data_IF_548078054973
#
_entry.id   IF_548078054973
#
_cell.length_a   1.000
_cell.length_b   1.000
_cell.length_c   1.000
_cell.angle_alpha   90.00
_cell.angle_beta   90.00
_cell.angle_gamma   90.00
#
_symmetry.space_group_name_H-M   'P 1'
#
loop_
_entity.id
_entity.type
_entity.pdbx_description
1 polymer ?
#
# COMPACT_ATOMS: atom_id res chain seq x y z
N UNK A 1 -1.57 -67.98 15.93
CA UNK A 1 -1.66 -66.76 16.70
C UNK A 1 -0.98 -65.30 16.26
N UNK A 2 -2.68 -64.58 15.16
CA UNK A 2 -2.01 -63.52 15.13
C UNK A 2 -2.11 -63.37 13.07
N UNK A 3 -3.33 -63.22 12.92
CA UNK A 3 -3.43 -62.18 11.91
C UNK A 3 -3.40 -61.01 12.35
N UNK A 4 -3.17 -60.03 11.20
CA UNK A 4 -3.93 -59.75 9.74
C UNK A 4 -3.48 -59.04 8.88
N UNK A 5 -4.62 -58.46 8.12
CA UNK A 5 -4.85 -57.29 7.21
C UNK A 5 -4.11 -57.04 5.83
N UNK A 6 -4.48 -57.40 4.51
CA UNK A 6 -4.89 -56.63 3.61
C UNK A 6 -4.74 -55.55 3.16
N UNK A 7 -3.92 -54.88 2.60
CA UNK A 7 -4.61 -53.51 1.76
C UNK A 7 -4.20 -52.89 0.61
N UNK A 8 -4.81 -52.70 -0.49
CA UNK A 8 -4.27 -52.56 -1.69
C UNK A 8 -4.13 -51.05 -2.09
N UNK A 9 -3.06 -50.87 -3.02
CA UNK A 9 -3.07 -49.57 -3.80
C UNK A 9 -3.46 -49.65 -4.73
N UNK A 10 -4.32 -48.87 -5.64
CA UNK A 10 -4.80 -48.74 -7.67
C UNK A 10 -3.53 -47.66 -7.38
N UNK A 11 -2.93 -47.67 -8.33
CA UNK A 11 -2.19 -46.63 -9.29
C UNK A 11 -2.77 -45.98 -10.69
N UNK A 12 -3.34 -45.10 -10.56
CA UNK A 12 -3.30 -43.85 -11.74
C UNK A 12 -2.02 -44.44 -12.59
N UNK A 13 -2.93 -44.66 -14.01
CA UNK A 13 -1.62 -44.36 -14.75
C UNK A 13 -1.69 -43.54 -16.51
N UNK A 14 -1.73 -42.73 -16.70
CA UNK A 14 -1.72 -42.12 -17.60
C UNK A 14 -0.23 -42.09 -18.68
N UNK A 15 -0.99 -42.69 -19.86
CA UNK A 15 0.29 -42.39 -21.10
C UNK A 15 -0.43 -41.72 -22.79
N UNK A 16 -1.03 -41.14 -22.74
CA UNK A 16 0.01 -40.61 -24.35
C UNK A 16 0.28 -41.73 -25.58
N UNK A 17 -0.68 -41.31 -26.83
CA UNK A 17 -0.20 -41.84 -28.05
C UNK A 17 -0.19 -40.00 -28.45
N UNK A 18 1.24 -39.83 -28.98
CA UNK A 18 1.39 -39.28 -30.29
C UNK A 18 1.39 -39.02 -31.71
N UNK A 19 1.41 -37.86 -31.72
CA UNK A 19 1.36 -38.01 -34.00
C UNK A 19 2.49 -36.28 -34.09
N UNK A 20 3.42 -36.53 -34.53
CA UNK A 20 4.52 -36.07 -34.82
C UNK A 20 4.32 -35.82 -36.46
N UNK A 21 4.27 -34.53 -37.14
CA UNK A 21 5.25 -34.26 -38.50
C UNK A 21 5.20 -32.77 -38.64
N UNK A 22 6.58 -32.26 -39.11
CA UNK A 22 6.48 -31.31 -39.63
C UNK A 22 7.28 -30.57 -39.55
N UNK A 23 9.20 -30.79 -40.08
CA UNK A 23 10.17 -29.78 -40.18
C UNK A 23 10.46 -28.33 -41.09
N UNK A 24 10.34 -27.33 -40.99
CA UNK A 24 10.70 -26.19 -41.68
C UNK A 24 11.74 -25.70 -41.00
N UNK A 25 12.83 -24.88 -42.08
CA UNK A 25 14.20 -24.39 -41.79
C UNK A 25 13.71 -23.15 -40.84
N UNK A 26 14.40 -22.69 -39.70
CA UNK A 26 15.02 -21.15 -39.74
C UNK A 26 15.97 -20.22 -40.68
N UNK A 27 15.56 -19.60 -41.36
CA UNK A 27 16.42 -18.30 -41.92
C UNK A 27 16.09 -17.47 -41.64
N UNK A 28 17.08 -16.44 -40.97
CA UNK A 28 17.26 -15.13 -40.80
C UNK A 28 17.00 -14.46 -42.03
N UNK A 29 16.41 -13.22 -42.37
CA UNK A 29 16.13 -12.61 -43.04
C UNK A 29 16.07 -10.53 -42.01
N UNK A 30 16.70 -9.79 -43.00
CA UNK A 30 16.79 -8.50 -42.13
C UNK A 30 15.85 -7.62 -42.35
N UNK A 31 15.70 -6.44 -41.32
CA UNK A 31 14.90 -5.76 -40.98
C UNK A 31 14.34 -4.98 -42.53
N UNK A 32 12.68 -5.52 -42.40
CA UNK A 32 11.95 -4.91 -43.43
C UNK A 32 11.82 -3.48 -43.01
N UNK A 33 11.57 -2.64 -43.97
CA UNK A 33 11.20 -1.14 -43.67
C UNK A 33 10.38 -0.79 -42.73
N UNK A 34 10.84 0.28 -42.10
CA UNK A 34 9.62 0.79 -41.30
C UNK A 34 8.52 1.49 -42.45
N UNK A 35 7.23 0.85 -42.60
CA UNK A 35 6.20 0.99 -43.40
C UNK A 35 5.60 2.17 -42.76
N UNK A 36 5.54 3.22 -43.56
CA UNK A 36 4.40 4.21 -42.87
C UNK A 36 3.31 3.48 -42.25
N UNK A 37 2.73 3.96 -40.73
CA UNK A 37 1.56 3.87 -40.39
C UNK A 37 0.41 4.13 -41.41
N UNK A 38 -0.04 3.41 -41.89
CA UNK A 38 -1.60 3.77 -42.55
C UNK A 38 -2.47 3.98 -42.13
N UNK A 39 -3.44 4.70 -42.30
CA UNK A 39 -4.60 5.23 -41.68
C UNK A 39 -5.05 4.13 -41.04
N UNK A 40 -5.16 3.09 -41.62
CA UNK A 40 -6.19 1.57 -41.48
C UNK A 40 -5.71 1.03 -40.23
N UNK A 41 -4.39 0.68 -40.06
CA UNK A 41 -3.81 0.00 -39.01
C UNK A 41 -4.13 1.12 -37.41
N UNK A 42 -3.56 2.51 -37.83
CA UNK A 42 -4.43 3.22 -36.65
C UNK A 42 -5.95 2.98 -36.21
N UNK A 43 -6.65 3.06 -37.57
CA UNK A 43 -8.15 2.28 -37.01
C UNK A 43 -8.41 0.74 -36.59
N UNK A 44 -7.59 0.29 -36.81
CA UNK A 44 -7.42 -1.16 -36.03
C UNK A 44 -7.03 -1.24 -34.41
N UNK A 45 -6.60 0.03 -33.78
CA UNK A 45 -6.60 0.65 -32.55
C UNK A 45 -7.29 1.37 -31.98
N UNK A 46 -8.02 1.91 -32.63
CA UNK A 46 -9.57 1.99 -32.49
C UNK A 46 -10.31 1.59 -32.12
N UNK A 47 -10.55 0.74 -31.07
CA UNK A 47 -12.18 -0.15 -31.15
C UNK A 47 -12.74 0.64 -31.59
N UNK A 48 -14.12 -0.01 -31.82
CA UNK A 48 -15.01 0.34 -32.22
C UNK A 48 -15.97 1.60 -31.97
N UNK A 49 -16.76 2.80 -32.96
CA UNK A 49 -17.46 3.70 -32.27
C UNK A 49 -17.77 3.61 -31.03
N UNK A 50 -18.13 2.27 -30.73
CA UNK A 50 -19.14 1.59 -30.21
C UNK A 50 -18.29 1.46 -28.82
N UNK A 51 -17.22 0.80 -28.71
CA UNK A 51 -16.18 1.00 -27.24
C UNK A 51 -15.42 2.66 -27.12
N UNK A 52 -15.21 3.36 -28.33
CA UNK A 52 -14.90 4.39 -27.75
C UNK A 52 -16.18 5.08 -27.13
N UNK A 53 -17.26 5.18 -27.20
CA UNK A 53 -18.56 5.76 -26.68
C UNK A 53 -18.75 5.37 -25.09
N UNK A 54 -18.08 3.69 -25.10
CA UNK A 54 -18.70 3.22 -23.57
C UNK A 54 -17.26 3.88 -22.94
N UNK A 55 -15.93 3.65 -23.62
CA UNK A 55 -14.94 4.15 -22.47
C UNK A 55 -15.03 5.44 -22.21
N UNK A 56 -15.45 6.33 -22.81
CA UNK A 56 -15.97 7.76 -22.68
C UNK A 56 -16.85 8.04 -21.49
N UNK A 57 -18.58 7.10 -21.65
CA UNK A 57 -18.75 6.74 -20.82
C UNK A 57 -19.06 6.14 -19.34
N UNK A 58 -18.13 5.49 -19.61
CA UNK A 58 -17.22 5.07 -18.34
C UNK A 58 -16.38 6.06 -17.63
N UNK A 59 -15.56 7.09 -18.13
CA UNK A 59 -14.60 7.75 -17.69
C UNK A 59 -15.44 8.87 -17.02
N UNK A 60 -17.05 9.47 -17.63
CA UNK A 60 -17.56 10.10 -17.20
C UNK A 60 -18.24 9.97 -16.02
N UNK A 61 -18.64 8.65 -16.25
CA UNK A 61 -19.68 8.08 -14.97
C UNK A 61 -18.31 8.11 -14.23
N UNK A 62 -17.12 7.81 -13.94
CA UNK A 62 -16.17 7.82 -13.06
C UNK A 62 -15.74 9.03 -12.16
N UNK A 63 -15.87 9.95 -13.38
CA UNK A 63 -15.88 11.84 -13.11
C UNK A 63 -17.09 12.03 -12.30
N UNK A 64 -18.14 11.76 -12.37
CA UNK A 64 -19.29 11.97 -11.71
C UNK A 64 -19.34 11.48 -10.55
N UNK A 65 -19.16 10.05 -10.32
CA UNK A 65 -19.01 9.44 -9.05
C UNK A 65 -18.28 10.30 -8.31
N UNK A 66 -17.08 10.92 -8.56
CA UNK A 66 -15.60 11.52 -7.85
C UNK A 66 -16.40 12.97 -7.63
N UNK A 67 -17.19 13.33 -8.27
CA UNK A 67 -17.39 14.84 -8.07
C UNK A 67 -18.67 14.25 -7.17
N UNK A 68 -19.62 13.66 -7.57
CA UNK A 68 -20.39 13.37 -6.15
C UNK A 68 -19.76 12.42 -4.39
N UNK A 69 -19.01 12.23 -5.06
CA UNK A 69 -18.09 11.37 -3.50
C UNK A 69 -17.11 13.03 -2.96
N UNK A 70 -16.98 13.71 -3.70
CA UNK A 70 -16.37 15.05 -3.20
C UNK A 70 -17.44 16.05 -2.74
N UNK A 71 -18.44 16.18 -4.01
CA UNK A 71 -19.76 17.35 -3.48
C UNK A 71 -20.51 16.50 -1.62
N UNK A 72 -20.61 15.52 -1.80
CA UNK A 72 -20.70 14.34 -0.27
C UNK A 72 -19.66 14.72 0.40
N UNK A 73 -18.81 15.57 0.66
CA UNK A 73 -17.90 15.80 1.65
C UNK A 73 -17.16 17.34 1.34
N UNK A 74 -17.73 18.17 1.04
CA UNK A 74 -17.62 19.30 0.22
C UNK A 74 -16.78 20.40 1.45
N UNK A 75 -16.63 20.01 2.53
CA UNK A 75 -16.12 20.94 3.83
C UNK A 75 -15.06 19.95 4.86
N UNK A 76 -14.60 19.09 4.55
CA UNK A 76 -13.65 17.92 5.08
C UNK A 76 -12.59 18.43 5.14
N UNK A 77 -12.10 19.67 5.66
CA UNK A 77 -10.53 19.68 5.81
C UNK A 77 -10.13 18.72 6.52
N UNK A 78 -9.00 18.13 5.82
CA UNK A 78 -8.37 17.13 6.41
C UNK A 78 -7.32 17.50 7.39
N UNK A 79 -7.17 16.96 8.51
CA UNK A 79 -6.53 17.90 9.69
C UNK A 79 -4.87 17.53 9.23
N UNK A 80 -4.16 18.35 9.11
CA UNK A 80 -3.09 18.70 8.89
C UNK A 80 -1.57 18.69 10.69
N UNK A 81 -1.12 17.15 10.67
CA UNK A 81 -0.34 16.98 11.44
C UNK A 81 0.78 17.07 10.93
N UNK A 82 2.05 18.02 11.24
CA UNK A 82 3.06 18.25 11.03
C UNK A 82 4.51 17.65 11.37
N UNK A 83 5.55 16.79 11.28
CA UNK A 83 6.40 16.09 11.52
C UNK A 83 7.90 16.68 11.60
N UNK A 84 8.63 16.58 12.03
CA UNK A 84 9.80 16.72 11.54
C UNK A 84 10.84 15.74 12.03
N UNK A 85 11.53 15.44 10.51
CA UNK A 85 12.41 14.09 10.19
C UNK A 85 14.08 14.63 10.55
N UNK A 86 14.48 16.34 10.27
CA UNK A 86 15.63 16.01 11.18
C UNK A 86 16.45 15.45 11.75
N UNK A 87 16.04 15.08 13.14
CA UNK A 87 16.44 13.72 14.07
C UNK A 87 16.71 12.71 13.65
N UNK A 88 16.16 12.05 12.51
CA UNK A 88 16.48 10.80 11.90
C UNK A 88 16.94 11.28 10.64
N UNK A 89 18.02 11.40 10.12
CA UNK A 89 18.80 11.82 8.69
C UNK A 89 18.88 10.26 7.85
N UNK A 90 19.25 9.09 8.49
CA UNK A 90 19.46 7.84 8.12
C UNK A 90 18.17 7.39 7.37
N UNK A 91 16.93 7.54 7.66
CA UNK A 91 15.89 7.59 7.56
C UNK A 91 14.84 7.95 7.05
N UNK A 92 15.18 9.29 6.67
CA UNK A 92 14.90 10.46 5.64
C UNK A 92 14.01 9.56 4.36
N UNK A 93 14.19 8.99 3.98
CA UNK A 93 13.25 8.33 2.65
C UNK A 93 12.40 7.65 3.00
N UNK A 94 12.52 6.68 4.20
CA UNK A 94 11.49 6.14 4.97
C UNK A 94 10.68 6.68 5.42
N UNK A 95 10.66 7.70 6.09
CA UNK A 95 10.02 8.41 6.96
C UNK A 95 8.96 9.11 6.02
N UNK A 96 9.66 10.10 4.76
CA UNK A 96 8.76 10.31 3.29
C UNK A 96 7.71 9.38 2.48
N UNK A 97 8.38 8.42 3.04
CA UNK A 97 7.51 7.11 2.32
C UNK A 97 6.61 6.76 3.00
N UNK A 98 6.64 6.33 4.87
CA UNK A 98 5.60 6.09 5.51
C UNK A 98 4.00 7.74 5.02
N UNK A 99 4.88 9.08 4.99
CA UNK A 99 3.95 9.87 5.55
C UNK A 99 3.07 10.16 3.69
N UNK A 100 4.14 9.26 2.76
CA UNK A 100 2.81 9.55 1.63
C UNK A 100 1.64 8.14 1.46
N UNK A 101 2.58 6.98 2.10
CA UNK A 101 0.99 5.44 2.32
C UNK A 101 0.41 6.33 3.30
N UNK A 102 0.51 6.73 4.76
CA UNK A 102 -0.64 7.59 5.17
C UNK A 102 -1.29 8.48 4.61
N UNK A 103 -0.95 9.57 3.98
CA UNK A 103 -1.56 10.34 3.14
C UNK A 103 -2.61 9.79 1.68
N UNK A 104 -1.96 8.80 1.13
CA UNK A 104 -2.97 7.92 0.29
C UNK A 104 -3.70 7.14 0.64
N UNK A 105 -4.16 6.79 1.90
CA UNK A 105 -4.35 5.65 2.40
C UNK A 105 -5.90 5.88 3.19
N UNK A 106 -5.60 7.42 3.85
CA UNK A 106 -6.82 7.72 4.99
C UNK A 106 -7.20 9.57 4.22
N UNK A 107 -8.75 9.66 5.04
CA UNK A 107 -8.75 11.52 3.81
C UNK A 107 -8.85 12.63 5.14
N UNK A 108 -9.00 11.59 6.15
CA UNK A 108 -9.33 12.68 7.27
C UNK A 108 -8.29 13.89 8.12
N UNK A 109 -6.93 13.13 7.87
CA UNK A 109 -5.39 13.85 8.61
C UNK A 109 -4.42 13.71 7.22
N UNK A 110 -3.47 14.42 7.22
CA UNK A 110 -2.58 14.65 6.48
C UNK A 110 -1.00 14.78 7.11
N UNK A 111 -0.03 13.79 6.76
CA UNK A 111 0.85 14.05 7.33
C UNK A 111 1.75 15.12 6.88
N UNK A 112 2.70 16.00 7.02
CA UNK A 112 3.58 17.05 6.28
C UNK A 112 4.68 17.51 7.09
N UNK A 113 5.85 17.19 6.42
CA UNK A 113 7.06 17.90 7.14
C UNK A 113 7.14 19.07 7.08
N UNK A 114 7.69 20.02 8.06
CA UNK A 114 8.02 20.88 8.78
C UNK A 114 8.79 21.51 10.83
N UNK A 115 8.76 22.78 10.39
CA UNK A 115 10.00 23.21 11.41
C UNK A 115 9.00 23.43 12.82
N UNK A 116 7.70 23.56 12.87
CA UNK A 116 6.78 23.52 13.93
C UNK A 116 5.94 23.07 13.80
N UNK A 117 7.09 21.22 14.19
CA UNK A 117 6.22 20.15 14.25
C UNK A 117 5.36 19.52 15.56
N UNK A 118 4.27 18.65 15.17
CA UNK A 118 3.34 18.29 16.66
C UNK A 118 4.49 16.79 16.80
N UNK A 119 4.98 16.05 16.13
CA UNK A 119 5.91 15.48 16.65
C UNK A 119 7.17 15.02 15.48
N UNK A 120 8.35 14.30 16.07
CA UNK A 120 9.42 14.33 15.75
C UNK A 120 10.17 12.89 15.70
N UNK A 121 10.78 12.85 14.55
CA UNK A 121 11.58 11.27 14.23
C UNK A 121 12.76 11.30 15.15
N UNK A 122 13.41 9.96 15.30
CA UNK A 122 15.09 10.10 15.93
C UNK A 122 15.44 9.02 15.63
N UNK A 123 16.41 8.78 16.03
CA UNK A 123 17.24 7.31 15.49
C UNK A 123 18.46 6.86 16.21
N UNK A 124 18.44 5.62 16.21
CA UNK A 124 19.47 5.29 17.55
C UNK A 124 19.63 3.42 17.43
N UNK A 125 20.05 3.24 18.69
CA UNK A 125 19.86 1.96 18.89
C UNK A 125 19.74 1.57 20.47
N UNK A 126 18.59 1.02 20.32
CA UNK A 126 17.68 0.43 22.10
C UNK A 126 17.43 -0.82 21.18
N UNK A 127 17.66 -2.06 22.28
CA UNK A 127 17.21 -3.15 22.07
C UNK A 127 16.51 -3.79 22.23
N UNK A 128 15.11 -2.62 22.25
CA UNK A 128 13.38 -2.98 22.45
C UNK A 128 12.78 -2.70 20.49
N UNK A 129 13.96 -2.32 20.31
CA UNK A 129 13.41 -1.74 18.73
C UNK A 129 13.00 -0.87 18.66
N UNK A 130 12.38 -0.25 17.75
CA UNK A 130 11.95 1.00 16.80
C UNK A 130 10.31 1.65 18.40
N UNK A 131 10.14 2.41 18.38
CA UNK A 131 8.51 3.04 19.35
C UNK A 131 7.93 4.23 18.78
N UNK A 132 7.05 4.29 19.08
CA UNK A 132 6.21 5.87 19.71
C UNK A 132 6.20 5.90 20.94
N UNK A 133 6.62 7.01 21.43
CA UNK A 133 6.20 7.85 22.58
C UNK A 133 5.02 9.06 21.70
N UNK A 134 3.64 8.72 22.69
CA UNK A 134 3.01 9.53 21.23
C UNK A 134 1.10 9.62 22.51
N UNK A 135 0.79 10.63 22.63
CA UNK A 135 -0.82 10.80 22.95
C UNK A 135 -1.74 9.88 22.25
N UNK A 136 -1.12 9.33 20.37
CA UNK A 136 -2.39 8.72 19.55
C UNK A 136 -3.14 9.72 19.32
N UNK A 137 -2.69 10.67 18.72
CA UNK A 137 -3.77 12.07 18.34
C UNK A 137 -2.62 13.04 17.81
N UNK A 138 -1.41 12.74 17.00
CA UNK A 138 -0.33 13.68 16.11
C UNK A 138 0.76 14.16 16.97
N UNK A 139 0.80 14.02 18.79
CA UNK A 139 1.88 14.59 19.05
C UNK A 139 3.32 13.30 19.91
N UNK A 140 3.89 14.02 19.97
CA UNK A 140 5.34 12.84 20.61
C UNK A 140 6.74 12.84 19.55
N UNK A 141 7.02 11.86 20.11
CA UNK A 141 8.17 11.26 18.96
C UNK A 141 8.10 9.93 18.54
N UNK A 142 8.24 9.68 17.53
CA UNK A 142 9.26 8.54 17.03
C UNK A 142 10.50 7.58 17.48
N UNK A 143 10.92 6.78 17.42
CA UNK A 143 12.21 6.47 17.75
C UNK A 143 12.20 5.44 16.73
N UNK A 144 13.93 5.15 15.91
CA UNK A 144 13.57 4.60 14.48
C UNK A 144 15.49 3.90 15.51
N UNK A 145 15.09 2.33 15.54
CA UNK A 145 15.71 1.23 15.98
C UNK A 145 16.82 1.16 14.83
N UNK A 146 18.26 1.30 14.65
CA UNK A 146 19.11 0.52 13.77
C UNK A 146 19.02 -0.73 13.72
N UNK A 147 19.09 -1.56 14.41
CA UNK A 147 19.12 -3.15 14.32
C UNK A 147 17.61 -3.49 13.58
N UNK A 148 16.64 -3.26 13.84
CA UNK A 148 15.30 -3.49 13.42
C UNK A 148 15.01 -3.22 12.35
N UNK A 149 15.48 -1.74 12.09
CA UNK A 149 15.56 -1.60 10.80
C UNK A 149 16.15 -2.33 9.73
N UNK A 150 16.73 -3.00 10.37
CA UNK A 150 18.08 -3.59 8.84
C UNK A 150 17.49 -5.17 8.66
N UNK A 151 17.10 -5.62 9.80
CA UNK A 151 16.13 -7.10 10.45
C UNK A 151 14.84 -7.12 9.51
N UNK A 152 14.26 -5.99 9.54
CA UNK A 152 13.04 -6.08 9.00
C UNK A 152 12.91 -4.80 7.88
N UNK A 153 11.71 -4.62 7.00
CA UNK A 153 11.37 -3.84 6.07
C UNK A 153 11.45 -2.41 6.72
N UNK A 154 11.96 -1.74 6.90
CA UNK A 154 12.41 -0.18 7.21
C UNK A 154 10.91 0.94 6.63
N UNK A 155 10.78 0.27 6.07
CA UNK A 155 9.34 1.42 5.41
C UNK A 155 8.12 1.07 6.39
N UNK A 156 8.11 -0.64 6.11
CA UNK A 156 6.94 -1.32 7.30
C UNK A 156 7.44 -0.80 8.57
N UNK A 157 8.27 -0.61 8.86
CA UNK A 157 8.49 -0.16 10.57
C UNK A 157 8.50 1.12 10.94
N UNK A 158 8.91 2.22 10.29
CA UNK A 158 8.44 3.20 10.03
C UNK A 158 7.13 3.76 9.99
N UNK A 159 6.41 3.09 8.77
CA UNK A 159 4.91 3.07 8.48
C UNK A 159 4.19 2.87 10.27
N UNK A 160 4.80 1.70 10.79
CA UNK A 160 3.83 0.91 11.69
C UNK A 160 3.80 1.88 12.93
N UNK A 161 5.31 2.66 12.86
CA UNK A 161 5.21 3.91 14.42
C UNK A 161 4.40 5.05 13.81
N UNK A 162 4.36 5.29 12.83
CA UNK A 162 3.66 6.29 12.25
C UNK A 162 2.11 6.01 12.37
N UNK A 163 1.54 4.64 12.62
CA UNK A 163 0.61 4.08 12.70
C UNK A 163 -0.60 4.67 14.18
N UNK A 164 0.62 4.62 15.40
CA UNK A 164 0.89 4.66 16.46
C UNK A 164 0.17 6.47 17.29
N UNK A 165 1.35 7.00 16.43
CA UNK A 165 0.74 8.82 16.46
C UNK A 165 -0.47 9.02 15.97
N UNK A 166 -1.33 8.60 14.60
CA UNK A 166 -2.31 8.26 14.23
C UNK A 166 -3.50 7.96 15.50
N UNK A 167 -3.08 7.03 15.90
CA UNK A 167 -4.11 6.36 17.25
C UNK A 167 -4.14 5.03 17.38
N UNK A 168 -3.62 4.25 16.35
CA UNK A 168 -4.02 2.49 16.45
C UNK A 168 -3.00 2.28 17.24
N UNK A 169 -3.37 1.07 17.45
CA UNK A 169 -3.01 0.34 19.12
C UNK A 169 -2.14 -0.62 17.89
N UNK A 170 -1.05 -1.46 18.52
CA UNK A 170 -0.64 -2.82 18.15
C UNK A 170 -1.63 -4.14 18.21
N UNK A 171 -1.30 -4.84 17.31
CA UNK A 171 -2.00 -5.88 17.00
C UNK A 171 -0.95 -7.18 16.43
N UNK A 172 -0.24 -7.35 17.41
CA UNK A 172 1.44 -8.55 17.02
C UNK A 172 0.81 -9.71 16.08
N UNK A 173 -0.22 -10.33 16.79
CA UNK A 173 -1.28 -11.31 16.84
C UNK A 173 -1.83 -11.76 15.13
N UNK A 174 -1.82 -10.46 14.54
CA UNK A 174 -2.55 -10.28 13.38
C UNK A 174 -1.35 -10.42 12.01
N UNK A 175 -2.10 -10.78 10.73
CA UNK A 175 -1.50 -11.17 9.62
C UNK A 175 -0.52 -9.96 9.62
N UNK A 176 0.64 -10.36 8.03
CA UNK A 176 1.62 -9.18 7.03
C UNK A 176 0.56 -7.80 6.47
N UNK A 177 -0.59 -8.81 6.14
CA UNK A 177 -1.61 -7.75 5.84
C UNK A 177 -1.98 -6.48 6.64
N UNK A 178 -2.18 -6.81 8.14
CA UNK A 178 -2.56 -5.84 9.08
C UNK A 178 -0.66 -4.98 9.22
N UNK A 179 -1.00 -3.66 9.06
CA UNK A 179 0.07 -3.01 9.17
C UNK A 179 0.83 -3.17 10.95
N UNK A 180 0.11 -2.31 11.53
CA UNK A 180 -0.48 -2.60 12.94
C UNK A 180 -0.08 -4.23 13.64
N UNK A 181 0.17 -5.33 13.08
CA UNK A 181 0.88 -6.29 13.52
C UNK A 181 1.92 -6.42 13.65
N UNK A 182 3.15 -5.13 13.11
CA UNK A 182 4.61 -4.97 13.27
C UNK A 182 5.43 -5.66 12.61
N UNK A 183 5.69 -6.79 14.16
CA UNK A 183 7.00 -7.64 13.78
C UNK A 183 6.45 -8.87 13.66
N UNK A 184 4.93 -9.19 14.27
CA UNK A 184 4.88 -10.10 14.60
C UNK A 184 5.16 -11.10 13.52
N UNK A 185 4.60 -11.32 12.55
CA UNK A 185 4.51 -11.80 11.19
C UNK A 185 6.12 -12.07 10.56
N UNK A 186 7.08 -11.63 11.68
CA UNK A 186 8.41 -11.82 11.28
C UNK A 186 9.11 -10.99 9.98
N UNK A 187 10.34 -10.99 9.49
CA UNK A 187 10.86 -9.98 8.98
C UNK A 187 10.94 -10.37 7.48
N UNK A 188 10.31 -11.18 6.72
CA UNK A 188 9.73 -11.94 5.78
C UNK A 188 8.60 -11.05 5.43
N UNK A 189 7.66 -10.30 6.16
CA UNK A 189 6.37 -9.29 5.97
C UNK A 189 7.27 -8.20 6.10
N UNK A 190 6.83 -7.85 4.11
CA UNK A 190 7.47 -6.61 3.76
C UNK A 190 5.94 -5.53 3.54
N UNK A 191 5.13 -5.59 3.54
CA UNK A 191 3.87 -4.78 3.33
C UNK A 191 4.16 -3.58 4.39
N UNK A 192 4.41 -2.62 3.73
CA UNK A 192 3.76 -0.95 4.46
C UNK A 192 2.22 -0.88 4.50
N UNK A 193 1.44 -0.90 3.72
CA UNK A 193 -0.07 -0.73 3.58
C UNK A 193 -1.10 -0.95 4.54
N UNK A 194 -1.48 0.06 5.60
CA UNK A 194 -2.45 -0.33 6.39
C UNK A 194 -3.56 -1.22 5.84
N UNK A 195 -4.07 -1.82 6.13
CA UNK A 195 -5.41 -2.29 5.85
C UNK A 195 -6.70 -1.66 5.75
N UNK A 196 -7.98 -2.44 4.94
CA UNK A 196 -8.90 -1.10 5.31
C UNK A 196 -9.41 -1.16 6.66
N UNK A 197 -9.05 -1.71 7.39
CA UNK A 197 -9.78 -1.61 9.18
C UNK A 197 -9.07 -0.15 9.79
N UNK A 198 -7.43 -0.95 9.37
CA UNK A 198 -6.51 0.56 9.72
C UNK A 198 -7.07 2.45 9.60
N UNK A 199 -7.35 2.16 7.87
CA UNK A 199 -7.32 3.13 7.50
C UNK A 199 -8.82 3.71 8.10
N UNK A 200 -10.54 2.85 8.21
CA UNK A 200 -11.14 3.11 8.56
C UNK A 200 -11.53 3.90 10.09
N UNK A 201 -10.21 3.17 10.63
CA UNK A 201 -10.39 3.71 12.01
C UNK A 201 -9.13 4.96 11.68
N UNK A 202 -8.53 4.96 11.46
CA UNK A 202 -7.55 6.41 11.61
C UNK A 202 -8.40 7.49 10.96
N UNK A 203 -9.50 7.20 9.87
CA UNK A 203 -10.41 8.27 9.38
C UNK A 203 -11.14 8.33 10.61
N UNK A 204 -12.22 7.96 11.36
CA UNK A 204 -13.10 8.20 12.09
C UNK A 204 -12.56 8.70 13.43
N UNK A 205 -11.00 8.11 13.62
CA UNK A 205 -10.36 9.30 14.86
C UNK A 205 -9.83 10.62 14.21
N UNK A 206 -10.01 10.71 13.35
CA UNK A 206 -9.74 12.34 12.84
C UNK A 206 -10.95 12.97 12.50
N UNK A 207 -12.08 12.67 12.24
CA UNK A 207 -13.41 13.08 11.93
C UNK A 207 -14.10 14.04 12.85
N UNK A 208 -13.71 14.19 13.91
CA UNK A 208 -13.85 15.32 15.06
C UNK A 208 -12.82 16.08 15.59
N UNK A 209 -11.49 15.66 14.75
CA UNK A 209 -10.60 17.20 15.16
C UNK A 209 -10.86 18.50 14.06
N UNK A 210 -11.61 17.52 12.71
CA UNK A 210 -11.88 18.67 12.12
C UNK A 210 -13.28 19.65 12.94
N UNK A 211 -14.26 18.95 13.35
CA UNK A 211 -15.72 19.47 14.16
C UNK A 211 -14.83 20.50 15.38
N UNK A 212 -14.48 20.30 15.97
CA UNK A 212 -13.32 20.98 17.22
C UNK A 212 -12.95 22.30 16.51
N UNK A 213 -12.19 22.28 15.49
CA UNK A 213 -10.99 22.80 14.70
C UNK A 213 -11.95 23.80 14.25
N UNK A 214 -13.12 23.73 13.32
CA UNK A 214 -13.89 24.37 13.10
C UNK A 214 -15.16 25.42 13.52
N UNK A 215 -15.43 24.57 14.89
CA UNK A 215 -15.84 25.25 16.31
C UNK A 215 -15.14 26.52 16.86
N UNK A 216 -13.52 26.59 16.57
CA UNK A 216 -12.72 27.15 17.09
C UNK A 216 -12.44 28.66 16.44
N UNK A 217 -13.18 28.16 15.10
CA UNK A 217 -12.96 29.23 13.80
C UNK A 217 -14.27 30.08 13.51
N UNK A 218 -15.05 29.72 13.98
CA UNK A 218 -16.75 30.29 14.03
C UNK A 218 -17.23 31.25 15.41
#
# INVERSE_FOLDING_TARGET
>A
MHLPRTLLPAALGLGLAVTALGAGPAAASDPAPVSEVTAERLAQYAGSGEEAAANRAFFEAVLDSVAEKRAANPGAQAVTVTYDASGAPTFSQQIANSASIWNSAVSNVKLQEGSAADFDYREGNDPRGSYASTDGHGNGYIFLDYAQNQQYDSTRVTTHETGHVLGLPDHYEGPCSELMSGGGPGPSCTNAQPDANERARVDQLWANGLAKALEKVS
#
